data_IF_133718661397
#
_entry.id   IF_133718661397
#
_cell.length_a   1.000
_cell.length_b   1.000
_cell.length_c   1.000
_cell.angle_alpha   90.00
_cell.angle_beta   90.00
_cell.angle_gamma   90.00
#
_symmetry.space_group_name_H-M   'P 1'
#
loop_
_entity.id
_entity.type
_entity.pdbx_description
1 polymer ?
#
# COMPACT_ATOMS: atom_id res chain seq x y z
N UNK A 1 49.20 11.02 -16.89
CA UNK A 1 47.49 10.46 -17.29
C UNK A 1 46.54 9.60 -16.82
N UNK A 2 47.31 8.32 -17.53
CA UNK A 2 46.49 6.81 -17.49
C UNK A 2 46.34 6.39 -15.82
N UNK A 3 47.38 6.31 -15.09
CA UNK A 3 46.64 6.05 -13.55
C UNK A 3 46.31 7.16 -12.91
N UNK A 4 46.07 8.32 -13.48
CA UNK A 4 45.26 8.79 -12.45
C UNK A 4 43.21 9.05 -13.17
N UNK A 5 43.33 8.61 -14.46
CA UNK A 5 41.95 8.23 -14.39
C UNK A 5 41.62 6.77 -14.12
N UNK A 6 42.56 5.68 -14.19
CA UNK A 6 42.09 4.62 -13.58
C UNK A 6 42.01 4.62 -11.91
N UNK A 7 42.69 5.81 -11.11
CA UNK A 7 42.35 5.81 -9.64
C UNK A 7 41.26 6.19 -9.39
N UNK A 8 40.71 7.75 -10.40
CA UNK A 8 39.19 8.05 -9.88
C UNK A 8 38.33 7.31 -10.08
N UNK A 9 37.98 6.49 -11.53
CA UNK A 9 37.47 5.28 -11.73
C UNK A 9 37.23 4.41 -10.34
N UNK A 10 38.05 3.56 -9.81
CA UNK A 10 38.35 3.13 -8.98
C UNK A 10 37.51 3.40 -7.33
N UNK A 11 37.85 5.06 -7.26
CA UNK A 11 37.02 5.65 -6.42
C UNK A 11 35.41 6.07 -6.33
N UNK A 12 35.23 6.33 -7.77
CA UNK A 12 33.95 6.47 -8.24
C UNK A 12 33.32 5.11 -8.51
N UNK A 13 33.48 4.07 -8.84
CA UNK A 13 33.19 2.90 -8.43
C UNK A 13 32.81 2.29 -6.98
N UNK A 14 33.80 2.33 -6.10
CA UNK A 14 34.05 2.13 -4.56
C UNK A 14 32.81 3.06 -4.27
N UNK A 15 32.26 4.02 -4.36
CA UNK A 15 31.53 5.26 -3.40
C UNK A 15 30.57 4.32 -4.09
N UNK A 16 29.92 4.44 -5.25
CA UNK A 16 28.22 4.20 -5.91
C UNK A 16 28.45 2.56 -5.43
N UNK A 17 29.15 1.85 -4.96
CA UNK A 17 28.80 0.33 -4.16
C UNK A 17 28.89 0.75 -3.16
N UNK A 18 29.73 1.55 -2.53
CA UNK A 18 28.74 1.76 -0.70
C UNK A 18 27.35 2.33 -0.54
N UNK A 19 26.84 3.24 -1.53
CA UNK A 19 25.65 3.95 -1.54
C UNK A 19 24.65 2.90 -2.10
N UNK A 20 24.68 2.19 -2.55
CA UNK A 20 23.98 0.75 -3.06
C UNK A 20 23.92 -0.13 -2.01
N UNK A 21 24.97 -0.35 -1.03
CA UNK A 21 24.86 -1.13 0.13
C UNK A 21 24.03 -0.60 1.60
N UNK A 22 24.33 1.08 1.46
CA UNK A 22 23.72 1.32 2.26
C UNK A 22 22.22 1.69 2.27
N UNK A 23 22.00 2.18 1.25
CA UNK A 23 20.29 1.73 1.08
C UNK A 23 19.74 0.72 0.55
N UNK A 24 20.35 -0.54 0.39
CA UNK A 24 20.36 -2.11 0.93
C UNK A 24 20.20 -2.48 2.43
N UNK A 25 20.76 -1.80 3.45
CA UNK A 25 20.79 -1.85 4.70
C UNK A 25 19.43 -1.33 5.20
N UNK A 26 19.04 0.24 4.75
CA UNK A 26 17.89 1.05 5.22
C UNK A 26 17.30 0.31 4.98
N UNK A 27 16.81 -0.33 3.34
CA UNK A 27 15.32 -1.20 3.56
C UNK A 27 15.68 -2.32 4.24
N UNK A 28 16.38 -2.98 4.25
CA UNK A 28 16.07 -3.62 5.12
C UNK A 28 15.36 -3.60 6.22
N UNK A 29 16.19 -2.60 6.90
CA UNK A 29 15.57 -2.28 8.17
C UNK A 29 14.48 -1.80 8.34
N UNK A 30 13.87 -0.85 7.38
CA UNK A 30 12.64 -0.25 6.96
C UNK A 30 11.56 -1.40 7.08
N UNK A 31 11.54 -2.49 6.60
CA UNK A 31 11.06 -3.57 5.98
C UNK A 31 10.73 -4.14 7.46
N UNK A 32 11.89 -4.77 8.31
CA UNK A 32 11.16 -5.54 9.30
C UNK A 32 11.33 -4.36 10.69
N UNK A 33 11.21 -3.20 10.59
CA UNK A 33 10.34 -2.09 11.37
C UNK A 33 8.89 -1.98 10.88
N UNK A 34 8.72 -2.34 9.66
CA UNK A 34 6.84 -1.91 9.32
C UNK A 34 6.70 -3.67 9.87
N UNK A 35 7.37 -4.99 9.62
CA UNK A 35 6.76 -6.19 9.67
C UNK A 35 6.78 -6.53 11.18
N UNK A 36 7.57 -5.61 12.54
CA UNK A 36 7.08 -5.70 13.48
C UNK A 36 6.42 -4.75 14.19
N UNK A 37 5.52 -3.76 13.04
CA UNK A 37 4.32 -2.54 13.47
C UNK A 37 5.08 -1.53 14.02
N UNK A 38 6.38 -1.38 14.27
CA UNK A 38 6.71 -0.32 14.21
C UNK A 38 6.87 1.26 12.93
N UNK A 39 5.57 1.29 13.15
CA UNK A 39 5.09 2.20 11.91
C UNK A 39 5.59 3.41 11.79
N UNK A 40 5.85 4.32 12.88
CA UNK A 40 6.79 5.15 13.01
C UNK A 40 8.04 5.65 12.74
N UNK A 41 8.45 4.56 13.32
CA UNK A 41 10.02 4.12 12.95
C UNK A 41 10.29 3.89 11.41
N UNK A 42 9.88 2.69 11.17
CA UNK A 42 9.36 2.40 9.33
C UNK A 42 9.19 3.54 8.53
N UNK A 43 8.81 4.53 9.10
CA UNK A 43 7.93 5.63 8.20
C UNK A 43 9.20 6.64 8.07
N UNK A 44 10.45 6.51 9.14
CA UNK A 44 11.23 7.53 9.27
C UNK A 44 12.47 7.18 8.45
N UNK A 45 12.49 5.50 8.19
CA UNK A 45 12.77 5.22 7.51
C UNK A 45 13.00 5.60 5.92
N UNK A 46 11.88 5.15 5.64
CA UNK A 46 11.48 4.89 4.49
C UNK A 46 11.74 6.65 3.58
N UNK A 47 11.24 7.71 4.61
CA UNK A 47 11.67 8.77 3.88
C UNK A 47 12.77 9.33 4.19
N UNK A 48 13.62 8.74 4.72
CA UNK A 48 15.53 8.41 4.29
C UNK A 48 15.50 7.97 2.85
N UNK A 49 14.92 6.45 2.61
CA UNK A 49 15.19 6.44 1.48
C UNK A 49 14.74 7.28 0.56
N UNK A 50 13.59 7.63 0.48
CA UNK A 50 12.44 8.87 -0.80
C UNK A 50 13.70 9.78 -0.83
N UNK A 51 14.62 10.50 0.46
CA UNK A 51 15.25 11.52 0.32
C UNK A 51 16.46 11.39 -0.26
N UNK A 52 16.92 9.85 -0.37
CA UNK A 52 18.12 9.59 -1.17
C UNK A 52 18.00 9.33 -2.63
N UNK A 53 16.89 8.93 -2.60
CA UNK A 53 16.57 8.24 -4.27
C UNK A 53 16.69 9.48 -4.98
N UNK A 54 17.55 9.90 -5.96
CA UNK A 54 17.93 10.30 -7.20
C UNK A 54 16.62 10.48 -8.11
N UNK A 55 16.22 9.61 -8.67
CA UNK A 55 15.05 9.48 -9.92
C UNK A 55 13.68 9.05 -9.33
N UNK A 56 13.19 9.40 -10.15
CA UNK A 56 11.77 9.36 -9.60
C UNK A 56 11.30 8.31 -9.56
N UNK A 57 12.10 7.34 -10.46
CA UNK A 57 11.61 5.51 -10.71
C UNK A 57 12.16 4.69 -9.56
N UNK A 58 13.49 5.40 -8.91
CA UNK A 58 13.73 4.54 -7.47
C UNK A 58 12.89 5.17 -6.35
N UNK A 59 12.83 6.45 -6.31
CA UNK A 59 11.80 6.67 -5.32
C UNK A 59 10.28 5.92 -5.20
N UNK A 60 9.86 5.43 -6.14
CA UNK A 60 8.48 4.91 -6.20
C UNK A 60 8.04 3.97 -5.31
N UNK A 61 9.16 2.83 -5.30
CA UNK A 61 9.31 1.95 -4.03
C UNK A 61 8.62 2.16 -2.66
N UNK A 62 10.25 3.15 -2.28
CA UNK A 62 10.42 3.73 -1.17
C UNK A 62 9.47 4.31 -0.77
N UNK A 63 8.08 5.35 -1.34
CA UNK A 63 7.32 5.91 -1.53
C UNK A 63 6.20 5.41 -1.26
N UNK A 64 6.31 4.32 -2.30
CA UNK A 64 4.63 3.62 -2.08
C UNK A 64 4.73 2.76 -0.22
N UNK A 65 5.92 2.55 0.51
CA UNK A 65 6.22 1.85 1.42
C UNK A 65 6.14 2.79 2.51
N UNK A 66 6.30 4.29 2.43
CA UNK A 66 6.11 5.20 3.24
C UNK A 66 4.65 5.47 3.17
N UNK A 67 3.78 5.58 2.33
CA UNK A 67 2.24 5.59 2.07
C UNK A 67 2.07 4.57 2.91
N UNK A 68 2.03 3.08 3.14
CA UNK A 68 1.68 2.06 3.87
C UNK A 68 2.06 2.43 5.20
N UNK A 69 3.08 2.77 5.48
CA UNK A 69 3.17 3.19 6.81
C UNK A 69 2.56 4.27 7.79
N UNK A 70 2.30 5.21 6.95
CA UNK A 70 1.48 6.52 7.06
C UNK A 70 -0.26 5.91 7.20
N UNK A 71 -0.44 5.18 6.45
CA UNK A 71 -2.06 4.50 6.22
C UNK A 71 -1.74 3.43 7.77
N UNK A 72 -1.21 2.84 7.93
CA UNK A 72 -1.16 2.22 9.16
C UNK A 72 -1.47 2.92 10.29
N UNK A 73 -0.23 4.07 10.48
CA UNK A 73 -0.53 5.10 11.42
C UNK A 73 -1.98 5.81 11.62
N UNK A 74 -2.85 5.90 10.79
CA UNK A 74 -4.05 6.18 10.53
C UNK A 74 -3.95 8.15 9.94
N UNK A 75 -2.60 7.97 9.48
CA UNK A 75 -1.95 9.40 9.03
C UNK A 75 -2.63 9.60 7.12
N UNK A 76 -4.05 9.16 7.17
CA UNK A 76 -4.75 9.02 5.51
C UNK A 76 -4.29 10.15 4.60
N UNK A 77 -4.72 11.06 4.84
CA UNK A 77 -4.62 12.21 3.98
C UNK A 77 -2.87 12.56 3.29
N UNK A 78 -1.72 12.44 3.98
CA UNK A 78 -0.71 11.74 3.69
C UNK A 78 -0.57 10.74 2.79
N UNK A 79 -0.91 9.65 3.45
CA UNK A 79 -0.68 8.68 2.33
C UNK A 79 -1.36 8.37 1.19
N UNK A 80 -2.79 8.78 1.02
CA UNK A 80 -3.32 8.93 -0.08
C UNK A 80 -2.92 9.91 -1.04
N UNK A 81 -1.80 11.00 -0.89
CA UNK A 81 -1.24 11.86 -1.58
C UNK A 81 -0.18 10.78 -2.36
N UNK A 82 0.64 10.08 -1.50
CA UNK A 82 1.82 9.11 -2.02
C UNK A 82 1.24 7.98 -2.67
N UNK A 83 -0.07 7.52 -2.30
CA UNK A 83 -0.42 6.37 -3.28
C UNK A 83 -1.56 7.13 -4.77
N UNK A 84 -1.63 8.37 -4.57
CA UNK A 84 -2.22 8.68 -6.02
C UNK A 84 -0.89 9.12 -6.89
N UNK A 85 -0.02 9.99 -6.46
CA UNK A 85 1.18 10.16 -6.97
C UNK A 85 2.13 8.87 -7.44
N UNK A 86 2.50 7.51 -7.19
CA UNK A 86 2.80 6.33 -7.14
C UNK A 86 2.15 5.77 -8.59
N UNK A 87 2.12 6.41 -9.33
CA UNK A 87 1.13 5.88 -10.73
C UNK A 87 2.11 5.19 -11.66
N UNK A 88 3.82 5.50 -11.33
CA UNK A 88 4.87 4.66 -11.85
C UNK A 88 5.77 4.09 -11.13
N UNK A 89 6.61 2.67 -11.19
CA UNK A 89 6.19 2.00 -12.34
C UNK A 89 5.11 1.05 -12.55
N UNK A 90 4.60 0.45 -13.72
CA UNK A 90 3.77 0.18 -14.00
C UNK A 90 3.25 -1.40 -13.21
N UNK A 91 3.90 -2.40 -12.52
CA UNK A 91 4.01 -3.18 -11.68
C UNK A 91 3.05 -2.49 -9.94
N UNK A 92 3.18 -1.69 -9.81
CA UNK A 92 3.19 -1.06 -8.64
C UNK A 92 1.44 -0.19 -8.78
N UNK A 93 1.08 0.18 -9.89
CA UNK A 93 0.34 0.69 -10.42
C UNK A 93 -1.14 0.68 -9.76
N UNK A 94 -1.58 -1.02 -9.86
CA UNK A 94 -2.35 -1.13 -9.45
C UNK A 94 -2.64 -1.63 -7.86
N UNK A 95 -1.96 -1.66 -7.16
CA UNK A 95 -1.74 -1.96 -5.81
C UNK A 95 -1.97 -0.17 -5.12
N UNK A 96 -1.14 0.71 -5.90
CA UNK A 96 -1.50 1.92 -5.34
C UNK A 96 -3.03 2.61 -5.49
N UNK A 97 -3.17 1.79 -6.56
CA UNK A 97 -4.80 2.65 -6.63
C UNK A 97 -5.51 2.27 -6.07
N UNK A 98 -5.80 0.90 -5.44
CA UNK A 98 -6.31 -0.14 -4.54
C UNK A 98 -6.01 0.77 -2.70
N UNK A 99 -5.19 0.94 -2.71
CA UNK A 99 -4.82 1.48 -1.24
C UNK A 99 -5.29 3.08 -1.17
N UNK A 100 -5.20 3.65 -2.59
CA UNK A 100 -5.83 5.07 -2.70
C UNK A 100 -7.29 5.04 -2.02
N UNK A 101 -7.67 3.81 -3.17
CA UNK A 101 -9.23 3.58 -2.59
C UNK A 101 -9.58 3.26 -1.34
N UNK A 102 -8.76 2.53 -0.42
CA UNK A 102 -8.77 2.46 0.99
C UNK A 102 -8.64 3.25 1.98
N UNK A 103 -7.70 4.32 1.60
CA UNK A 103 -7.26 5.81 2.15
C UNK A 103 -8.36 6.59 1.90
N UNK A 104 -9.09 6.71 0.91
CA UNK A 104 -9.95 7.49 0.45
C UNK A 104 -11.22 7.52 1.71
N UNK A 105 -11.18 5.93 1.92
CA UNK A 105 -12.61 5.71 2.76
C UNK A 105 -12.50 5.78 3.87
N UNK A 106 -11.16 5.23 4.53
CA UNK A 106 -10.70 5.86 5.95
C UNK A 106 -11.31 7.20 6.19
N UNK A 107 -10.64 8.06 5.20
CA UNK A 107 -10.92 9.30 5.57
C UNK A 107 -12.12 9.89 5.31
N UNK A 108 -13.31 8.96 5.00
CA UNK A 108 -14.13 9.42 4.49
C UNK A 108 -15.59 8.62 5.84
N UNK A 109 -14.99 7.60 6.48
CA UNK A 109 -14.88 7.61 7.83
C UNK A 109 -15.05 8.71 8.92
N UNK A 110 -13.86 8.83 9.17
CA UNK A 110 -13.32 9.51 9.90
C UNK A 110 -13.63 11.21 9.50
N UNK A 111 -14.53 11.22 8.95
CA UNK A 111 -15.25 13.15 8.02
C UNK A 111 -16.89 12.74 8.71
N UNK A 112 -16.97 13.96 9.64
CA UNK A 112 -18.17 14.65 9.97
C UNK A 112 -19.33 15.09 9.11
N UNK A 113 -18.77 15.34 8.18
CA UNK A 113 -19.64 16.47 7.14
C UNK A 113 -19.82 15.81 6.31
N UNK A 114 -21.28 15.27 5.83
CA UNK A 114 -21.69 14.54 5.06
C UNK A 114 -21.67 14.47 3.57
N UNK A 115 -21.66 16.01 2.98
CA UNK A 115 -21.30 15.97 1.53
C UNK A 115 -19.55 15.53 1.33
N UNK A 116 -18.86 15.77 2.36
CA UNK A 116 -17.25 15.40 1.98
C UNK A 116 -16.98 14.18 2.30
N UNK A 117 -17.70 13.78 3.33
CA UNK A 117 -17.96 11.54 3.03
C UNK A 117 -18.54 11.52 2.53
N UNK A 118 -19.56 12.02 1.81
CA UNK A 118 -19.91 10.90 0.77
C UNK A 118 -19.20 11.05 -0.84
N UNK A 119 -18.28 12.75 -0.79
CA UNK A 119 -17.77 12.71 -2.21
C UNK A 119 -16.05 12.00 -2.01
N UNK A 120 -15.65 11.72 -0.51
CA UNK A 120 -14.42 10.60 -0.70
C UNK A 120 -15.21 9.10 -0.76
N UNK A 121 -16.20 8.89 -0.50
CA UNK A 121 -16.62 7.57 -0.67
C UNK A 121 -16.45 7.51 -2.23
N UNK A 122 -16.90 8.41 -2.53
CA UNK A 122 -17.37 8.13 -4.81
C UNK A 122 -16.15 8.12 -5.15
N UNK A 123 -14.95 8.77 -4.48
CA UNK A 123 -13.52 8.67 -5.12
C UNK A 123 -13.34 7.23 -4.88
N UNK A 124 -13.46 6.48 -3.48
CA UNK A 124 -13.11 5.34 -3.64
C UNK A 124 -13.10 4.57 -3.90
N UNK A 125 -14.79 4.51 -4.57
CA UNK A 125 -15.33 3.61 -5.71
C UNK A 125 -14.61 3.75 -7.05
N UNK A 126 -14.38 4.70 -7.30
CA UNK A 126 -13.79 5.04 -8.68
C UNK A 126 -12.29 4.27 -8.76
N UNK A 127 -11.47 4.37 -7.30
CA UNK A 127 -10.42 3.99 -7.11
C UNK A 127 -10.66 2.11 -7.34
N UNK A 128 -11.29 1.76 -6.59
CA UNK A 128 -11.56 0.30 -7.10
C UNK A 128 -12.33 -0.53 -8.30
N UNK A 129 -13.03 0.81 -8.76
CA UNK A 129 -13.26 0.66 -10.03
C UNK A 129 -12.50 0.14 -11.09
N UNK A 130 -11.48 1.49 -10.88
CA UNK A 130 -10.42 1.13 -11.63
C UNK A 130 -9.45 0.41 -12.24
N UNK A 131 -9.24 -0.19 -10.21
CA UNK A 131 -8.67 -2.33 -10.68
C UNK A 131 -9.54 -2.85 -10.79
N UNK A 132 -10.94 -2.96 -11.26
CA UNK A 132 -11.71 -4.06 -11.08
C UNK A 132 -11.81 -3.88 -12.69
N UNK A 133 -11.58 -2.53 -13.47
CA UNK A 133 -11.57 -2.82 -15.27
C UNK A 133 -9.95 -3.38 -15.74
N UNK A 134 -9.33 -3.25 -15.41
CA UNK A 134 -7.67 -3.71 -15.33
C UNK A 134 -7.75 -5.01 -14.98
N UNK A 135 -8.16 -5.71 -13.60
CA UNK A 135 -8.05 -6.98 -12.97
C UNK A 135 -9.51 -6.89 -12.72
N UNK A 136 -10.79 -7.93 -13.58
CA UNK A 136 -12.02 -8.20 -12.83
C UNK A 136 -12.30 -9.20 -12.27
N UNK A 137 -10.90 -10.30 -11.95
CA UNK A 137 -10.94 -11.04 -10.69
C UNK A 137 -10.12 -10.84 -9.43
N UNK A 138 -9.70 -9.26 -9.30
CA UNK A 138 -9.47 -9.05 -7.80
C UNK A 138 -10.79 -8.95 -6.73
N UNK A 139 -10.57 -9.98 -6.41
CA UNK A 139 -11.47 -10.33 -4.96
C UNK A 139 -11.57 -9.38 -3.85
N UNK A 140 -10.37 -8.30 -3.70
CA UNK A 140 -10.32 -7.74 -2.66
C UNK A 140 -10.84 -6.43 -2.85
N UNK A 141 -10.41 -5.86 -4.27
CA UNK A 141 -11.25 -4.96 -4.75
C UNK A 141 -12.86 -4.73 -4.69
N UNK A 142 -13.54 -5.76 -5.09
CA UNK A 142 -14.66 -6.28 -5.56
C UNK A 142 -15.24 -6.26 -4.32
N UNK A 143 -14.83 -6.89 -3.16
CA UNK A 143 -15.28 -6.46 -1.72
C UNK A 143 -15.34 -5.21 -1.44
N UNK A 144 -14.40 -4.73 -1.30
CA UNK A 144 -13.91 -3.36 -0.66
C UNK A 144 -14.91 -2.12 -1.35
N UNK A 145 -15.04 -2.75 -2.57
CA UNK A 145 -16.36 -1.83 -3.69
C UNK A 145 -17.65 -2.03 -2.94
N UNK A 146 -18.29 -2.79 -2.83
CA UNK A 146 -19.51 -3.44 -2.07
C UNK A 146 -19.81 -2.86 -0.97
N UNK A 147 -18.53 -2.60 -0.16
CA UNK A 147 -18.50 -2.23 1.04
C UNK A 147 -18.70 -0.76 0.87
N UNK A 148 -17.67 -0.20 0.59
CA UNK A 148 -17.93 1.14 0.30
C UNK A 148 -19.20 1.57 -0.27
N UNK A 149 -20.00 1.05 -1.67
CA UNK A 149 -21.37 1.29 -2.33
C UNK A 149 -22.20 1.32 -0.68
N UNK A 150 -22.16 0.36 -0.03
CA UNK A 150 -22.89 -0.01 1.13
C UNK A 150 -22.91 1.64 1.70
N UNK A 151 -21.95 1.73 1.94
CA UNK A 151 -21.32 2.70 2.90
C UNK A 151 -22.37 4.77 2.24
N UNK A 152 -22.19 4.24 1.15
CA UNK A 152 -22.41 5.61 0.62
C UNK A 152 -23.79 5.31 0.23
N UNK A 153 -24.67 4.52 0.41
CA UNK A 153 -25.99 4.11 0.44
C UNK A 153 -26.96 4.54 1.28
N UNK A 154 -26.19 3.98 2.41
CA UNK A 154 -26.74 4.25 4.03
C UNK A 154 -26.66 5.85 4.25
N UNK A 155 -25.51 6.41 3.80
CA UNK A 155 -25.68 7.88 3.81
C UNK A 155 -26.35 8.85 3.09
N UNK A 156 -26.84 8.59 1.99
CA UNK A 156 -27.67 8.71 0.74
C UNK A 156 -28.80 8.69 1.18
N UNK A 157 -29.44 7.84 1.36
CA UNK A 157 -30.73 6.67 1.39
C UNK A 157 -30.88 6.40 2.91
N UNK A 158 -30.55 7.13 4.24
CA UNK A 158 -30.86 6.56 5.25
C UNK A 158 -32.58 6.32 5.48
N UNK A 159 -33.47 6.34 4.83
CA UNK A 159 -35.01 5.63 4.83
C UNK A 159 -34.73 4.09 4.40
N UNK A 160 -34.18 3.68 3.45
CA UNK A 160 -34.20 2.44 2.67
C UNK A 160 -33.47 1.45 3.18
N UNK A 161 -32.49 1.67 4.23
CA UNK A 161 -31.75 0.81 4.68
C UNK A 161 -32.65 -0.24 6.51
N UNK A 162 -33.20 0.91 6.83
CA UNK A 162 -34.18 0.30 7.79
C UNK A 162 -35.01 -1.33 7.47
N UNK A 163 -35.56 -1.12 5.80
CA UNK A 163 -36.75 -2.61 5.21
C UNK A 163 -35.72 -3.06 4.81
N UNK A 164 -34.66 -3.60 4.99
CA UNK A 164 -33.47 -4.29 4.30
C UNK A 164 -33.43 -5.26 5.46
N UNK A 165 -33.34 -4.76 7.23
CA UNK A 165 -33.05 -5.85 7.92
C UNK A 165 -33.84 -6.85 8.73
N UNK A 166 -35.43 -6.94 7.77
CA UNK A 166 -36.33 -7.61 8.40
C UNK A 166 -36.36 -8.88 8.16
N UNK A 167 -35.90 -9.81 7.54
CA UNK A 167 -35.27 -11.31 7.25
C UNK A 167 -34.35 -11.80 7.75
N UNK A 168 -33.50 -11.68 9.30
CA UNK A 168 -32.79 -12.39 9.58
C UNK A 168 -32.77 -12.17 11.07
N UNK A 169 -33.59 -12.23 11.73
CA UNK A 169 -33.17 -12.79 13.34
C UNK A 169 -31.89 -13.36 13.70
N UNK A 170 -30.81 -12.73 13.94
CA UNK A 170 -29.85 -13.43 14.75
C UNK A 170 -29.67 -11.77 15.52
N UNK A 171 -30.02 -11.87 16.77
CA UNK A 171 -29.90 -10.94 17.89
C UNK A 171 -28.27 -10.58 18.34
N UNK A 172 -28.20 -9.44 17.57
CA UNK A 172 -27.07 -8.19 17.66
C UNK A 172 -27.73 -6.99 17.70
N UNK A 173 -27.62 -6.37 18.90
CA UNK A 173 -28.28 -4.84 19.07
C UNK A 173 -27.44 -3.64 17.83
N UNK A 174 -28.27 -2.99 17.07
CA UNK A 174 -27.70 -1.73 15.89
C UNK A 174 -27.49 -0.86 17.20
N UNK A 175 -25.68 -0.89 17.55
CA UNK A 175 -24.91 0.84 17.99
C UNK A 175 -24.96 1.37 16.84
N UNK A 176 -25.37 2.55 17.04
CA UNK A 176 -25.99 3.89 15.82
C UNK A 176 -23.57 4.15 15.13
N UNK A 177 -23.23 3.63 14.74
CA UNK A 177 -22.21 3.79 14.37
C UNK A 177 -22.08 2.52 13.38
N UNK A 178 -20.71 3.14 11.84
CA UNK A 178 -20.13 1.91 11.04
C UNK A 178 -19.85 0.98 11.54
N UNK A 179 -20.30 -0.13 11.40
CA UNK A 179 -20.04 -1.37 12.36
C UNK A 179 -18.37 -1.61 12.55
N UNK A 180 -17.52 -1.05 13.52
CA UNK A 180 -15.75 -1.53 13.99
C UNK A 180 -15.51 -2.68 12.84
N UNK A 181 -16.64 -3.50 13.08
CA UNK A 181 -15.92 -5.02 11.91
C UNK A 181 -15.82 -4.64 10.74
N UNK A 182 -16.53 -3.88 10.04
CA UNK A 182 -16.41 -3.28 8.68
C UNK A 182 -14.47 -2.38 8.38
N UNK A 183 -14.49 -1.63 9.12
CA UNK A 183 -13.23 -0.26 9.22
C UNK A 183 -11.67 -1.80 9.67
N UNK A 184 -12.54 -2.61 10.42
CA UNK A 184 -11.11 -3.18 10.66
C UNK A 184 -11.30 -4.72 9.59
N UNK A 185 -11.97 -4.74 8.44
CA UNK A 185 -11.94 -5.68 7.47
C UNK A 185 -11.13 -4.81 6.45
N UNK A 186 -11.36 -3.78 6.42
CA UNK A 186 -10.19 -2.49 5.45
C UNK A 186 -9.61 -2.96 5.68
N UNK A 187 -9.33 -2.69 7.03
CA UNK A 187 -8.00 -2.59 7.91
C UNK A 187 -6.97 -4.05 7.43
N UNK A 188 -8.06 -5.39 7.68
CA UNK A 188 -7.20 -6.03 7.71
C UNK A 188 -6.93 -6.59 6.15
N UNK A 189 -7.76 -6.60 5.53
CA UNK A 189 -7.58 -6.38 4.08
C UNK A 189 -6.08 -5.39 3.54
N UNK A 190 -6.11 -4.56 3.77
CA UNK A 190 -4.90 -3.69 3.35
C UNK A 190 -3.52 -4.35 4.37
N UNK A 191 -3.93 -4.97 5.84
CA UNK A 191 -2.70 -5.59 5.99
C UNK A 191 -2.00 -6.80 5.23
N UNK A 192 -3.16 -7.65 4.50
CA UNK A 192 -2.76 -9.18 3.98
C UNK A 192 -2.05 -9.09 2.50
N UNK A 193 -2.52 -8.02 2.07
CA UNK A 193 -2.35 -7.07 0.52
C UNK A 193 -0.64 -6.53 0.96
N UNK A 194 -0.31 -6.00 1.85
CA UNK A 194 1.01 -4.92 2.39
C UNK A 194 1.48 -6.22 2.55
N UNK A 195 1.03 -7.32 4.14
CA UNK A 195 2.18 -8.41 4.17
C UNK A 195 2.54 -9.48 2.61
N UNK A 196 1.77 -9.54 1.95
CA UNK A 196 2.46 -10.48 0.55
C UNK A 196 2.88 -9.96 -0.35
N UNK A 197 3.09 -8.42 -0.68
CA UNK A 197 3.82 -7.78 -1.28
C UNK A 197 5.11 -7.55 -0.38
N UNK A 198 5.32 -7.62 0.97
CA UNK A 198 6.60 -7.43 1.57
C UNK A 198 7.52 -8.60 1.23
N UNK A 199 6.93 -9.72 1.36
CA UNK A 199 7.11 -11.34 1.17
C UNK A 199 7.49 -11.51 -0.38
N UNK A 200 6.67 -11.10 -1.26
CA UNK A 200 7.69 -11.02 -2.77
C UNK A 200 8.22 -10.29 -2.88
N UNK A 201 8.60 -9.12 -2.44
CA UNK A 201 9.79 -7.90 -2.40
C UNK A 201 11.17 -8.38 -1.92
N UNK A 202 10.73 -9.07 -0.36
CA UNK A 202 12.13 -9.76 0.32
C UNK A 202 12.08 -11.33 -0.42
N UNK A 203 11.16 -11.87 -1.25
CA UNK A 203 11.76 -12.97 -1.57
C UNK A 203 12.40 -13.30 -3.82
N UNK A 204 12.38 -11.94 -3.91
CA UNK A 204 13.16 -11.74 -5.17
C UNK A 204 14.15 -11.75 -4.77
N UNK A 205 14.72 -11.07 -3.63
CA UNK A 205 16.48 -11.16 -3.52
C UNK A 205 16.91 -12.62 -3.54
N UNK A 206 16.04 -13.57 -3.00
CA UNK A 206 16.62 -15.04 -2.70
C UNK A 206 16.79 -15.94 -4.08
N UNK A 207 16.24 -15.39 -5.15
CA UNK A 207 16.40 -16.36 -6.37
C UNK A 207 17.38 -16.52 -6.96
N UNK A 208 18.68 -15.90 -6.98
CA UNK A 208 19.48 -16.16 -7.72
C UNK A 208 20.70 -16.86 -6.96
N UNK A 209 20.20 -18.37 -6.81
CA UNK A 209 21.17 -19.21 -6.33
C UNK A 209 21.76 -19.50 -7.57
N UNK A 210 23.30 -19.76 -8.34
CA UNK A 210 23.43 -20.20 -9.38
C UNK A 210 23.42 -21.96 -9.48
N UNK A 211 22.76 -22.52 -10.24
CA UNK A 211 21.96 -23.84 -10.59
C UNK A 211 23.37 -24.94 -10.12
N UNK A 212 23.43 -25.69 -9.27
CA UNK A 212 24.31 -27.00 -9.23
C UNK A 212 24.30 -27.96 -10.69
N UNK A 213 25.47 -27.62 -11.19
CA UNK A 213 25.62 -28.81 -12.24
C UNK A 213 25.57 -30.24 -12.01
N UNK A 214 24.94 -30.93 -12.09
CA UNK A 214 24.56 -32.28 -11.76
C UNK A 214 25.42 -32.29 -12.74
N UNK A 215 26.28 -33.36 -12.59
CA UNK A 215 27.39 -34.36 -13.54
C UNK A 215 26.27 -35.29 -13.72
N UNK A 216 26.27 -36.00 -14.51
CA UNK A 216 25.26 -37.82 -14.82
C UNK A 216 26.58 -38.24 -15.55
N UNK A 217 27.74 -38.58 -15.17
CA UNK A 217 27.86 -39.70 -16.27
C UNK A 217 27.18 -40.79 -16.43
N UNK A 218 28.20 -41.34 -17.98
CA UNK A 218 27.50 -42.43 -18.83
C UNK A 218 27.19 -41.92 -20.43
#
# INVERSE_FOLDING_TARGET
MIFLHSLLLVVALASSMQEMLRDYRLQLKADALYESRAYREAETVFRQLVSLAPEPKERATPSFNLACALYMQGKYPEAGTLFASNTKPRENRLKAIFNEGNTLAMQALGNSAKAQKSALFRQSLNCFKRVLLTDPGDGDAKINYEIVLRYLNELENPKQSSSSTKNNKSSHQPESGISKGIADRLLENAQQDESSLMRRLSGAGKSASPGSKNKQDW
#
